data_IF_646481082307
#
_entry.id   IF_646481082307
#
_cell.length_a   1.000
_cell.length_b   1.000
_cell.length_c   1.000
_cell.angle_alpha   90.00
_cell.angle_beta   90.00
_cell.angle_gamma   90.00
#
_symmetry.space_group_name_H-M   'P 1'
#
loop_
_entity.id
_entity.type
_entity.pdbx_description
1 polymer ?
#
# COMPACT_ATOMS: atom_id res chain seq x y z
N UNK A 1 -23.48 8.60 8.24
CA UNK A 1 -22.68 8.64 6.58
C UNK A 1 -21.46 7.72 6.40
N UNK A 2 -21.67 7.35 5.24
CA UNK A 2 -20.47 6.31 4.91
C UNK A 2 -19.24 7.30 4.60
N UNK A 3 -18.40 6.98 5.90
CA UNK A 3 -16.70 7.34 5.66
C UNK A 3 -16.29 7.39 4.51
N UNK A 4 -15.56 8.07 3.67
CA UNK A 4 -15.21 7.67 2.06
C UNK A 4 -13.90 6.89 2.78
N UNK A 5 -13.83 5.84 2.32
CA UNK A 5 -12.36 5.12 1.95
C UNK A 5 -11.64 5.56 1.34
N UNK A 6 -10.51 5.52 1.50
CA UNK A 6 -9.25 6.18 1.10
C UNK A 6 -8.36 4.74 0.98
N UNK A 7 -7.78 4.85 -0.97
CA UNK A 7 -6.74 3.98 -1.35
C UNK A 7 -5.62 4.11 -0.78
N UNK A 8 -4.94 4.03 0.18
CA UNK A 8 -2.99 4.59 0.61
C UNK A 8 -2.14 3.98 -0.12
N UNK A 9 -1.36 3.97 -1.59
CA UNK A 9 -0.52 3.49 -2.56
C UNK A 9 0.90 3.80 -1.82
N UNK A 10 1.94 3.08 -1.63
CA UNK A 10 3.15 2.80 -1.64
C UNK A 10 3.70 2.48 -2.76
N UNK A 11 4.50 3.03 -3.29
CA UNK A 11 4.93 2.77 -4.60
C UNK A 11 6.54 3.21 -4.25
N UNK A 12 7.21 1.96 -5.33
CA UNK A 12 8.75 2.05 -5.59
C UNK A 12 8.88 1.95 -6.87
N UNK A 13 8.86 3.31 -7.55
CA UNK A 13 9.23 3.63 -9.11
C UNK A 13 10.17 2.78 -9.77
N UNK A 14 11.52 2.25 -8.60
CA UNK A 14 12.54 1.65 -9.33
C UNK A 14 12.55 0.08 -9.01
N UNK A 15 11.10 -0.05 -8.55
CA UNK A 15 11.51 -1.95 -8.59
C UNK A 15 11.00 -2.60 -9.44
N UNK A 16 11.24 -3.91 -9.88
CA UNK A 16 11.31 -4.79 -10.71
C UNK A 16 11.41 -4.31 -12.42
N UNK A 17 10.64 -4.72 -12.98
CA UNK A 17 10.73 -3.71 -14.43
C UNK A 17 10.66 -2.54 -14.73
N UNK A 18 10.30 -1.68 -13.48
CA UNK A 18 10.51 0.13 -13.39
C UNK A 18 9.03 0.67 -13.67
N UNK A 19 8.31 -0.66 -13.26
CA UNK A 19 6.19 -0.37 -14.25
C UNK A 19 5.11 -0.13 -12.85
N UNK A 20 6.37 0.47 -11.86
CA UNK A 20 5.04 0.87 -10.72
C UNK A 20 4.35 1.95 -10.68
N UNK A 21 4.75 2.84 -11.63
CA UNK A 21 4.39 4.34 -11.86
C UNK A 21 3.33 4.02 -12.81
N UNK A 22 3.14 3.18 -13.49
CA UNK A 22 2.59 2.73 -14.44
C UNK A 22 1.34 1.99 -14.47
N UNK A 23 1.26 0.53 -13.19
CA UNK A 23 0.45 0.21 -12.43
C UNK A 23 0.02 1.22 -11.54
N UNK A 24 0.55 1.98 -10.65
CA UNK A 24 -0.63 3.31 -10.38
C UNK A 24 -0.91 3.91 -11.21
N UNK A 25 -1.29 4.47 -12.53
CA UNK A 25 -2.26 5.06 -13.17
C UNK A 25 -3.19 4.10 -13.61
N UNK A 26 -2.99 2.79 -13.95
CA UNK A 26 -4.05 2.28 -14.08
C UNK A 26 -5.23 1.76 -12.60
N UNK A 27 -4.33 1.51 -11.90
CA UNK A 27 -5.42 1.94 -10.59
C UNK A 27 -5.47 3.04 -10.70
N UNK A 28 -5.27 4.46 -10.67
CA UNK A 28 -6.52 5.46 -10.67
C UNK A 28 -7.20 5.51 -11.60
N UNK A 29 -6.89 5.03 -12.54
CA UNK A 29 -7.70 4.72 -13.43
C UNK A 29 -9.08 4.26 -13.52
N UNK A 30 -8.69 2.88 -12.88
CA UNK A 30 -9.71 1.52 -12.54
C UNK A 30 -11.10 2.05 -11.36
N UNK A 31 -10.40 2.69 -10.25
CA UNK A 31 -10.54 3.21 -9.14
C UNK A 31 -11.11 4.44 -8.98
N UNK A 32 -12.02 4.75 -10.33
CA UNK A 32 -12.15 6.43 -9.92
C UNK A 32 -13.09 7.09 -9.16
N UNK A 33 -13.76 6.22 -8.44
CA UNK A 33 -14.84 6.76 -7.70
C UNK A 33 -13.87 6.63 -5.87
N UNK A 34 -12.85 6.55 -5.44
CA UNK A 34 -12.39 6.20 -4.38
C UNK A 34 -11.35 7.54 -4.04
N UNK A 35 -10.77 7.89 -2.84
CA UNK A 35 -9.88 8.68 -3.12
C UNK A 35 -8.74 8.07 -2.82
N UNK A 36 -7.72 8.29 -3.56
CA UNK A 36 -6.62 7.55 -3.92
C UNK A 36 -5.61 8.05 -3.51
N UNK A 37 -4.56 8.21 -2.21
CA UNK A 37 -3.47 8.93 -2.19
C UNK A 37 -2.32 8.10 -2.35
N UNK A 38 -1.28 8.74 -3.18
CA UNK A 38 0.00 7.98 -3.21
C UNK A 38 1.02 8.68 -2.90
N UNK A 39 2.05 8.00 -2.65
CA UNK A 39 3.66 7.86 -1.72
C UNK A 39 4.93 7.16 -2.67
N UNK A 40 5.53 7.62 -3.14
CA UNK A 40 6.81 7.73 -4.17
C UNK A 40 8.09 7.09 -3.00
N UNK A 41 8.43 5.84 -3.22
CA UNK A 41 9.72 5.97 -2.38
C UNK A 41 11.30 5.66 -3.08
N UNK A 42 11.73 6.92 -3.23
CA UNK A 42 12.38 6.93 -4.21
C UNK A 42 14.15 7.30 -3.12
N UNK A 43 14.16 7.79 -1.94
CA UNK A 43 15.01 8.24 -1.06
C UNK A 43 15.35 7.26 0.06
N UNK A 44 16.30 7.26 0.63
CA UNK A 44 16.60 6.87 2.11
C UNK A 44 15.60 7.20 2.59
N UNK A 45 15.02 6.13 3.40
CA UNK A 45 14.03 6.41 4.86
C UNK A 45 12.69 6.80 4.26
N UNK A 46 11.98 6.69 2.71
CA UNK A 46 10.61 6.87 2.29
C UNK A 46 10.01 5.88 2.71
N UNK A 47 10.31 4.84 2.74
CA UNK A 47 9.10 3.85 3.37
C UNK A 47 8.41 4.13 4.57
N UNK A 48 9.62 3.94 6.16
CA UNK A 48 9.32 5.25 7.26
C UNK A 48 8.72 5.79 7.20
N UNK A 49 8.86 7.01 6.38
CA UNK A 49 8.33 8.44 6.56
C UNK A 49 6.90 8.33 5.97
N UNK A 50 6.86 7.23 4.52
CA UNK A 50 5.19 7.13 4.41
C UNK A 50 4.61 6.39 5.14
N UNK A 51 4.76 5.60 5.36
CA UNK A 51 4.14 4.87 6.59
C UNK A 51 3.53 5.63 8.07
N UNK A 52 4.58 6.36 8.58
CA UNK A 52 4.08 7.38 9.70
C UNK A 52 3.18 8.32 9.17
N UNK A 53 3.30 8.81 8.11
CA UNK A 53 2.07 9.62 7.75
C UNK A 53 1.35 9.44 7.12
N UNK A 54 0.95 7.73 6.39
CA UNK A 54 -0.26 7.62 6.06
C UNK A 54 -0.88 7.26 8.03
N UNK A 55 -0.49 6.54 8.43
CA UNK A 55 -1.08 6.10 9.91
C UNK A 55 -1.59 7.37 11.13
N UNK A 56 -1.30 8.53 10.13
CA UNK A 56 -1.52 9.65 10.83
C UNK A 56 -3.04 9.71 11.31
N UNK A 57 -3.24 9.57 9.79
CA UNK A 57 -4.91 9.96 9.59
C UNK A 57 -5.60 8.82 8.55
N UNK A 58 -4.86 7.37 8.93
CA UNK A 58 -5.30 5.99 8.48
C UNK A 58 -6.66 5.63 9.48
N UNK A 59 -7.92 5.84 8.96
CA UNK A 59 -8.99 4.68 9.43
C UNK A 59 -9.32 3.45 9.03
N UNK A 60 -10.34 2.59 9.77
CA UNK A 60 -10.16 1.07 10.11
C UNK A 60 -10.81 0.88 8.16
N UNK A 61 -11.52 1.67 7.55
CA UNK A 61 -11.73 1.62 6.19
C UNK A 61 -11.30 1.87 5.30
N UNK A 62 -10.47 2.34 5.93
CA UNK A 62 -8.98 2.38 4.45
C UNK A 62 -8.23 1.44 4.37
N UNK A 63 -7.21 1.12 3.13
CA UNK A 63 -6.67 0.43 2.85
C UNK A 63 -5.34 0.73 2.02
N UNK A 64 -3.88 -0.10 2.46
CA UNK A 64 -3.08 0.20 1.89
C UNK A 64 -2.62 -0.60 1.27
N UNK A 65 -2.13 -0.31 -0.27
CA UNK A 65 -1.35 -0.89 -1.28
C UNK A 65 0.21 -0.53 -1.28
N UNK A 66 1.12 -1.59 -1.66
CA UNK A 66 2.44 -1.87 -1.49
C UNK A 66 2.73 -2.08 -3.30
N UNK A 67 3.23 -1.58 -3.59
CA UNK A 67 3.47 -1.85 -4.95
C UNK A 67 5.17 -1.23 -5.37
N UNK A 68 5.52 -2.94 -5.07
CA UNK A 68 7.35 -2.42 -5.26
C UNK A 68 7.71 -4.17 -4.98
N UNK A 69 8.74 -4.41 -5.12
CA UNK A 69 10.02 -5.69 -4.64
C UNK A 69 9.50 -6.03 -3.44
N UNK A 70 10.34 -7.56 -2.83
CA UNK A 70 10.45 -7.78 -1.45
C UNK A 70 11.20 -6.61 -0.83
N UNK A 71 12.21 -6.12 -1.06
CA UNK A 71 12.60 -4.81 -0.22
C UNK A 71 11.69 -3.77 -0.13
N UNK A 72 11.31 -3.37 -0.72
CA UNK A 72 9.95 -2.33 -0.37
C UNK A 72 8.63 -2.72 0.61
N UNK A 73 8.63 -4.05 0.07
CA UNK A 73 7.42 -4.72 1.17
C UNK A 73 8.26 -4.72 2.67
N UNK A 74 9.37 -5.57 2.52
CA UNK A 74 10.09 -5.51 3.76
C UNK A 74 9.88 -4.38 4.70
N UNK A 75 10.36 -3.54 4.07
CA UNK A 75 10.46 -2.42 4.88
C UNK A 75 9.78 -1.46 5.21
N UNK A 76 8.21 -1.54 4.47
CA UNK A 76 6.84 -1.32 5.00
C UNK A 76 6.52 -2.24 6.16
N UNK A 77 6.39 -3.29 6.00
CA UNK A 77 6.09 -4.01 7.01
C UNK A 77 6.61 -4.05 8.44
N UNK A 78 8.48 -3.43 8.27
CA UNK A 78 9.36 -3.37 9.32
C UNK A 78 8.52 -1.74 10.02
N UNK A 79 7.96 -1.29 9.21
CA UNK A 79 7.23 -0.02 9.94
C UNK A 79 5.89 0.26 10.68
N UNK A 80 4.82 -0.63 10.08
CA UNK A 80 3.40 -0.87 10.24
C UNK A 80 3.85 -1.57 11.64
N UNK A 81 3.11 -1.31 12.41
CA UNK A 81 2.06 -1.77 13.67
C UNK A 81 2.00 -3.42 13.75
N UNK A 82 2.45 -4.28 14.97
CA UNK A 82 1.87 -5.43 14.33
C UNK A 82 0.37 -5.44 14.42
N UNK A 83 -0.25 -4.69 14.74
CA UNK A 83 -2.18 -5.46 14.49
C UNK A 83 -2.52 -5.27 12.68
N UNK A 84 -1.61 -4.55 11.76
CA UNK A 84 -2.05 -4.04 10.62
C UNK A 84 -0.71 -4.93 10.01
N UNK A 85 0.11 -6.03 10.40
CA UNK A 85 1.17 -6.70 9.82
C UNK A 85 0.17 -7.95 10.17
N UNK A 86 -0.41 -8.09 10.85
CA UNK A 86 -1.73 -9.00 11.28
C UNK A 86 -2.67 -9.29 10.37
N UNK A 87 -3.40 -7.70 10.00
CA UNK A 87 -4.26 -7.88 9.20
C UNK A 87 -4.08 -8.14 7.41
N UNK A 88 -2.68 -7.63 7.47
CA UNK A 88 -1.98 -7.66 5.79
C UNK A 88 -1.71 -9.15 5.92
N UNK A 89 -1.17 -10.20 6.40
CA UNK A 89 -0.91 -11.14 6.40
C UNK A 89 -2.40 -12.07 6.39
N UNK A 90 -3.04 -11.65 6.99
CA UNK A 90 -4.45 -12.17 6.79
C UNK A 90 -4.97 -12.30 5.90
N UNK A 91 -4.90 -11.14 4.81
CA UNK A 91 -5.71 -10.72 3.89
C UNK A 91 -4.73 -11.52 2.81
N UNK A 92 -3.56 -11.30 2.94
CA UNK A 92 -2.79 -12.37 1.95
C UNK A 92 -2.75 -13.76 1.87
N UNK A 93 -3.13 -14.45 3.51
CA UNK A 93 -3.79 -15.81 3.26
C UNK A 93 -5.40 -15.99 2.54
N UNK A 94 -5.84 -15.04 3.26
CA UNK A 94 -7.33 -15.42 2.26
C UNK A 94 -7.29 -15.04 0.27
N UNK A 95 -6.51 -14.05 0.51
CA UNK A 95 -5.84 -13.69 -0.93
C UNK A 95 -4.99 -15.12 -1.60
N UNK A 96 -4.61 -15.91 -1.11
CA UNK A 96 -3.76 -16.84 -1.37
C UNK A 96 -4.90 -17.95 -1.68
N UNK A 97 -5.87 -18.28 -1.34
CA UNK A 97 -6.86 -19.27 -1.47
C UNK A 97 -8.20 -18.59 -1.76
N UNK A 98 -8.04 -18.97 -3.51
CA UNK A 98 -9.11 -20.26 -3.88
C UNK A 98 -8.22 -21.16 -3.97
N UNK A 99 -8.38 -22.20 -3.49
CA UNK A 99 -8.22 -23.58 -3.39
C UNK A 99 -7.68 -23.85 -5.13
N UNK A 100 -6.30 -24.37 -5.58
CA UNK A 100 -6.40 -25.95 -4.77
C UNK A 100 -7.74 -26.54 -5.28
#
# INVERSE_FOLDING_TARGET
>A
MMSNMTLYIIANPHAGNKNASTIVGQIQEFYHTEDISVFYTEQKDDEKKQVINILRSFKESDHLMIIGGDGTLSKVMTYLPNIFRALIILLVREMILPEL
#
